data_IF_326691697820
#
_entry.id   IF_326691697820
#
_cell.length_a   1.000
_cell.length_b   1.000
_cell.length_c   1.000
_cell.angle_alpha   90.00
_cell.angle_beta   90.00
_cell.angle_gamma   90.00
#
_symmetry.space_group_name_H-M   'P 1'
#
loop_
_entity.id
_entity.type
_entity.pdbx_description
1 polymer ?
#
# COMPACT_ATOMS: atom_id res chain seq x y z
N UNK A 1 4.75 22.37 26.50
CA UNK A 1 4.15 21.87 25.02
C UNK A 1 2.88 22.82 24.96
N UNK A 2 1.87 23.21 25.97
CA UNK A 2 0.99 23.57 25.80
C UNK A 2 0.52 24.89 25.26
N UNK A 3 1.87 25.56 24.65
CA UNK A 3 2.05 26.74 23.84
C UNK A 3 1.68 26.26 22.62
N UNK A 4 2.03 25.58 21.92
CA UNK A 4 1.63 24.94 20.92
C UNK A 4 0.06 25.30 20.55
N UNK A 5 -0.27 25.68 19.40
CA UNK A 5 -1.46 25.87 19.04
C UNK A 5 -2.56 24.47 18.57
N UNK A 6 -4.00 24.77 19.01
CA UNK A 6 -4.66 23.77 18.87
C UNK A 6 -4.79 22.92 18.08
N UNK A 7 -5.04 23.98 16.74
CA UNK A 7 -5.51 23.22 15.28
C UNK A 7 -3.52 22.60 14.67
N UNK A 8 -2.95 22.90 15.34
CA UNK A 8 -1.31 22.74 14.95
C UNK A 8 -1.10 21.28 15.23
N UNK A 9 -1.37 20.86 16.72
CA UNK A 9 -1.43 19.94 17.44
C UNK A 9 -2.62 18.92 16.60
N UNK A 10 -4.16 19.15 16.57
CA UNK A 10 -4.55 18.39 15.60
C UNK A 10 -4.47 18.27 14.30
N UNK A 11 -3.84 18.85 13.61
CA UNK A 11 -3.75 18.86 11.90
C UNK A 11 -2.13 17.74 11.97
N UNK A 12 -1.30 17.88 13.12
CA UNK A 12 0.26 17.31 12.90
C UNK A 12 -0.38 15.45 13.51
N UNK A 13 -1.44 15.38 14.63
CA UNK A 13 -1.84 14.67 14.91
C UNK A 13 -2.83 13.88 13.92
N UNK A 14 -3.46 14.16 13.13
CA UNK A 14 -4.14 13.78 11.99
C UNK A 14 -3.08 12.99 10.98
N UNK A 15 -2.22 13.57 10.71
CA UNK A 15 -0.98 13.75 9.75
C UNK A 15 -0.44 12.33 10.17
N UNK A 16 0.32 12.06 11.66
CA UNK A 16 0.93 11.25 12.00
C UNK A 16 0.02 9.87 12.40
N UNK A 17 -0.91 9.82 13.36
CA UNK A 17 -1.55 9.08 14.06
C UNK A 17 -2.09 7.67 12.97
N UNK A 18 -2.55 8.05 11.72
CA UNK A 18 -3.33 7.36 10.82
C UNK A 18 -1.75 6.71 9.55
N UNK A 19 -1.10 6.84 10.01
CA UNK A 19 0.15 6.14 8.98
C UNK A 19 -0.22 4.68 9.18
N UNK A 20 -0.83 3.74 10.11
CA UNK A 20 -0.46 2.97 10.14
C UNK A 20 -1.35 2.13 10.91
N UNK A 21 -2.89 2.53 10.17
CA UNK A 21 -4.28 1.68 10.65
C UNK A 21 -4.16 0.14 11.30
N UNK A 22 -3.50 -1.20 10.97
CA UNK A 22 -2.92 -2.58 10.73
C UNK A 22 -1.84 -2.44 12.15
N UNK A 23 -0.96 -1.67 12.74
CA UNK A 23 -0.31 -1.37 13.88
C UNK A 23 -0.56 -0.54 14.80
N UNK A 24 -1.94 0.06 14.41
CA UNK A 24 -2.40 1.12 15.75
C UNK A 24 -2.34 0.38 17.01
N UNK A 25 -2.57 -0.57 17.28
CA UNK A 25 -1.85 -1.16 18.66
C UNK A 25 -0.54 -0.85 19.30
N UNK A 26 0.42 -0.36 18.23
CA UNK A 26 1.61 -0.25 19.12
C UNK A 26 1.92 1.44 19.13
N UNK A 27 1.14 2.05 18.88
CA UNK A 27 1.30 3.53 19.17
C UNK A 27 0.10 4.11 20.00
N UNK A 28 -0.37 3.43 21.19
CA UNK A 28 -1.02 3.77 22.12
C UNK A 28 -0.47 5.18 22.28
N UNK A 29 -1.27 6.13 21.97
CA UNK A 29 -1.18 7.42 22.59
C UNK A 29 -1.45 7.86 24.00
N UNK A 30 -1.45 6.84 24.66
CA UNK A 30 -1.69 6.92 26.07
C UNK A 30 -0.27 7.60 26.74
N UNK A 31 0.69 7.25 25.93
CA UNK A 31 1.99 7.50 26.69
C UNK A 31 1.81 8.88 26.49
N UNK A 32 1.15 9.97 25.43
CA UNK A 32 1.40 11.22 25.52
C UNK A 32 0.54 12.22 26.39
N UNK A 33 0.99 13.10 27.26
CA UNK A 33 0.54 14.04 28.15
C UNK A 33 -0.44 14.75 27.59
N UNK A 34 -0.78 15.82 28.88
CA UNK A 34 -1.49 16.79 28.41
C UNK A 34 -2.61 17.00 27.02
N UNK A 35 -2.27 18.61 25.94
CA UNK A 35 -3.33 18.31 24.95
C UNK A 35 -3.14 17.14 23.79
N UNK A 36 -1.62 16.41 23.80
CA UNK A 36 -1.34 15.92 22.50
C UNK A 36 -2.14 14.24 22.92
N UNK A 37 -2.06 13.97 23.81
CA UNK A 37 -2.84 12.69 24.47
C UNK A 37 -4.23 12.82 24.59
N UNK A 38 -4.93 13.84 25.10
CA UNK A 38 -6.32 14.44 25.01
C UNK A 38 -6.80 14.12 23.52
N UNK A 39 -5.49 14.67 22.85
CA UNK A 39 -6.17 14.93 20.97
C UNK A 39 -5.98 13.42 20.37
N UNK A 40 -5.08 12.92 20.37
CA UNK A 40 -5.01 11.07 20.30
C UNK A 40 -6.38 10.06 20.41
N UNK A 41 -6.33 10.42 21.81
CA UNK A 41 -7.47 9.87 22.51
C UNK A 41 -8.94 10.01 21.75
N UNK A 42 -9.05 11.43 21.39
CA UNK A 42 -10.33 11.76 20.82
C UNK A 42 -10.21 11.53 19.25
N UNK A 43 -9.17 11.49 18.93
CA UNK A 43 -9.17 11.00 17.12
C UNK A 43 -9.40 9.57 17.46
N UNK A 44 -8.81 8.56 17.94
CA UNK A 44 -8.96 7.18 18.34
C UNK A 44 -10.50 6.77 18.27
N UNK A 45 -11.19 7.74 19.66
CA UNK A 45 -12.59 7.32 19.69
C UNK A 45 -13.70 7.72 18.69
N UNK A 46 -13.43 9.36 18.40
CA UNK A 46 -14.50 10.14 17.47
C UNK A 46 -14.35 9.83 15.96
N UNK A 47 -13.27 8.87 15.50
CA UNK A 47 -13.30 8.88 14.28
C UNK A 47 -13.63 7.44 13.64
N UNK A 48 -14.77 7.96 12.55
CA UNK A 48 -15.53 6.31 12.26
C UNK A 48 -14.57 6.22 11.02
N UNK A 49 -14.09 4.80 11.50
CA UNK A 49 -13.32 4.23 10.16
C UNK A 49 -14.45 3.54 9.33
N UNK A 50 -13.87 3.46 8.24
CA UNK A 50 -15.21 2.87 6.79
C UNK A 50 -13.74 2.36 5.74
N UNK A 51 -14.85 1.09 4.71
CA UNK A 51 -14.45 1.03 3.87
C UNK A 51 -15.09 1.67 2.89
N UNK A 52 -14.63 1.53 1.44
CA UNK A 52 -15.48 1.91 0.02
C UNK A 52 -15.38 0.44 -1.19
N UNK A 53 -16.39 -0.28 -1.50
CA UNK A 53 -16.13 -0.93 -2.83
C UNK A 53 -16.97 -0.54 -3.71
N UNK A 54 -15.89 -0.39 -5.16
CA UNK A 54 -16.84 -0.25 -6.02
C UNK A 54 -16.80 -1.34 -7.22
N UNK A 55 -18.10 -1.61 -7.90
CA UNK A 55 -18.42 -2.58 -8.58
C UNK A 55 -18.48 -2.38 -10.25
N UNK A 56 -17.56 -2.19 -11.16
CA UNK A 56 -17.93 -2.34 -12.72
C UNK A 56 -18.81 -3.61 -13.24
N UNK A 57 -19.94 -2.89 -13.58
CA UNK A 57 -20.86 -4.04 -14.31
C UNK A 57 -21.30 -3.55 -15.73
N UNK A 58 -20.39 -4.05 -16.98
CA UNK A 58 -20.78 -3.51 -18.00
C UNK A 58 -20.48 -1.65 -18.27
N UNK A 59 -21.75 -1.38 -18.03
CA UNK A 59 -21.44 0.41 -18.23
C UNK A 59 -21.95 0.98 -16.72
N UNK A 60 -22.36 0.09 -15.84
CA UNK A 60 -23.46 0.65 -14.88
C UNK A 60 -22.20 0.71 -13.38
N UNK A 61 -21.99 1.34 -12.56
CA UNK A 61 -21.05 1.22 -11.54
C UNK A 61 -22.02 1.18 -10.27
N UNK A 62 -21.50 -0.10 -9.15
CA UNK A 62 -22.05 -0.05 -8.18
C UNK A 62 -21.34 0.40 -7.41
N UNK A 63 -21.74 0.73 -5.75
CA UNK A 63 -21.12 0.63 -4.53
C UNK A 63 -21.53 0.61 -3.16
N UNK A 64 -20.46 -0.03 -2.67
CA UNK A 64 -21.14 -0.22 -0.84
C UNK A 64 -20.13 -0.02 0.27
N UNK A 65 -20.27 0.66 1.15
CA UNK A 65 -20.01 1.41 2.15
C UNK A 65 -19.65 0.45 3.09
N UNK A 66 -18.70 -0.13 3.63
CA UNK A 66 -19.05 -1.06 5.35
C UNK A 66 -17.66 -0.42 6.48
N UNK A 67 -18.46 -0.59 7.72
CA UNK A 67 -17.56 -0.24 8.60
C UNK A 67 -17.46 -2.36 9.39
N UNK A 68 -15.83 -2.64 9.56
CA UNK A 68 -15.65 -3.84 9.69
C UNK A 68 -16.75 -4.96 9.12
N UNK A 69 -17.67 -5.87 9.34
CA UNK A 69 -18.71 -6.62 8.68
C UNK A 69 -19.98 -6.06 8.31
N UNK A 70 -20.39 -4.97 8.87
CA UNK A 70 -21.41 -4.74 8.49
C UNK A 70 -21.60 -3.40 7.10
N UNK A 71 -22.67 -3.45 6.72
CA UNK A 71 -23.21 -2.60 5.99
C UNK A 71 -23.25 -1.19 6.25
N UNK A 72 -22.75 -0.18 5.52
CA UNK A 72 -23.03 1.60 6.21
C UNK A 72 -23.70 2.42 5.10
N UNK A 73 -24.77 2.98 5.35
CA UNK A 73 -25.49 4.15 4.75
C UNK A 73 -24.47 5.74 4.45
N UNK A 74 -23.86 6.35 3.37
CA UNK A 74 -23.41 6.48 2.88
C UNK A 74 -23.50 8.10 3.53
N UNK A 75 -24.70 8.60 3.94
CA UNK A 75 -25.29 9.43 4.80
C UNK A 75 -25.00 9.92 5.94
N UNK A 76 -25.46 8.34 7.11
CA UNK A 76 -24.60 8.51 7.85
C UNK A 76 -23.75 8.88 8.60
N UNK A 77 -22.78 7.85 7.51
CA UNK A 77 -21.36 8.27 7.32
C UNK A 77 -21.33 10.07 6.85
N UNK A 78 -21.70 10.73 6.28
CA UNK A 78 -22.02 12.36 5.86
C UNK A 78 -22.12 13.20 7.59
N UNK A 79 -22.88 12.29 8.12
CA UNK A 79 -23.25 12.87 9.64
C UNK A 79 -21.70 13.07 10.43
N UNK A 80 -21.14 11.78 10.45
CA UNK A 80 -19.83 11.79 11.27
C UNK A 80 -18.88 13.14 11.11
N UNK A 81 -18.41 13.49 12.36
CA UNK A 81 -17.88 14.94 12.05
C UNK A 81 -16.32 14.54 11.60
N UNK A 82 -15.69 13.47 12.02
CA UNK A 82 -13.82 12.53 11.59
C UNK A 82 -14.37 11.17 10.76
N UNK A 83 -14.14 11.34 9.71
CA UNK A 83 -14.13 10.07 8.85
C UNK A 83 -12.58 9.36 8.47
N UNK A 84 -12.25 8.50 8.26
CA UNK A 84 -11.52 7.79 7.99
C UNK A 84 -11.67 6.66 6.61
N UNK A 85 -11.92 6.64 5.69
CA UNK A 85 -11.32 5.54 4.43
C UNK A 85 -10.48 5.36 4.79
N UNK A 86 -10.12 3.84 5.35
CA UNK A 86 -9.27 2.62 5.13
C UNK A 86 -8.69 2.04 4.36
N UNK A 87 -9.50 1.89 3.48
CA UNK A 87 -9.67 1.00 2.36
C UNK A 87 -10.42 0.96 1.12
N UNK A 88 -10.41 1.29 -0.09
CA UNK A 88 -10.79 1.54 -1.29
C UNK A 88 -10.62 0.04 -2.03
N UNK A 89 -11.49 -0.88 -2.41
CA UNK A 89 -11.87 -1.38 -3.81
C UNK A 89 -12.26 -1.14 -4.84
N UNK A 90 -11.85 -1.52 -6.15
CA UNK A 90 -12.69 -1.40 -7.66
C UNK A 90 -12.31 -2.26 -7.87
N UNK A 91 -13.32 -3.34 -8.28
CA UNK A 91 -13.69 -4.93 -8.89
C UNK A 91 -14.47 -4.82 -9.70
N UNK A 92 -14.20 -5.83 -10.81
CA UNK A 92 -15.64 -6.36 -11.91
C UNK A 92 -16.71 -6.74 -11.15
N UNK A 93 -17.66 -6.53 -10.83
CA UNK A 93 -18.99 -7.03 -10.37
C UNK A 93 -18.89 -8.77 -10.84
N UNK A 94 -19.21 -9.11 -9.47
CA UNK A 94 -19.28 -10.95 -9.40
C UNK A 94 -21.11 -11.02 -8.82
N UNK A 95 -21.54 -12.17 -9.53
CA UNK A 95 -23.25 -12.40 -8.94
C UNK A 95 -23.21 -12.44 -7.66
N UNK A 96 -22.26 -12.50 -6.68
CA UNK A 96 -22.29 -12.71 -5.76
C UNK A 96 -22.36 -11.92 -4.40
N UNK A 97 -22.54 -10.36 -5.02
CA UNK A 97 -22.67 -9.62 -4.33
C UNK A 97 -24.20 -8.65 -4.26
N UNK A 98 -25.06 -9.17 -3.30
CA UNK A 98 -26.16 -8.50 -3.06
C UNK A 98 -26.45 -7.61 -2.22
N UNK A 99 -25.66 -7.18 -1.25
CA UNK A 99 -25.85 -5.56 -0.96
C UNK A 99 -25.22 -4.33 -1.50
N UNK A 100 -25.55 -4.11 -2.67
CA UNK A 100 -24.77 -2.43 -3.46
C UNK A 100 -25.64 -1.98 -4.43
N UNK A 101 -25.54 -0.92 -3.96
CA UNK A 101 -26.13 0.22 -4.21
C UNK A 101 -25.66 0.61 -5.64
N UNK A 102 -26.64 0.97 -6.98
CA UNK A 102 -26.50 1.38 -8.54
C UNK A 102 -25.93 3.00 -8.26
N UNK A 103 -24.80 3.18 -8.28
CA UNK A 103 -24.14 4.56 -8.54
C UNK A 103 -24.82 5.20 -9.24
N UNK A 104 -25.78 6.88 -8.88
CA UNK A 104 -26.06 7.84 -9.71
C UNK A 104 -25.44 9.31 -9.66
N UNK A 105 -25.56 10.13 -10.27
CA UNK A 105 -24.92 11.33 -10.03
C UNK A 105 -25.01 12.03 -8.48
N UNK A 106 -26.16 11.90 -7.67
CA UNK A 106 -26.06 12.68 -6.35
C UNK A 106 -25.38 11.69 -5.43
N UNK A 107 -25.11 10.57 -5.68
CA UNK A 107 -24.68 9.42 -4.66
C UNK A 107 -22.66 9.66 -5.35
N UNK A 108 -22.90 9.61 -6.02
CA UNK A 108 -20.92 10.38 -6.69
C UNK A 108 -20.89 11.08 -6.21
N UNK A 109 -21.93 12.52 -6.17
CA UNK A 109 -21.25 13.60 -5.56
C UNK A 109 -21.06 13.22 -3.76
N UNK A 110 -22.17 12.96 -2.93
CA UNK A 110 -21.92 12.18 -1.28
C UNK A 110 -20.68 11.68 -1.65
N UNK A 111 -20.36 10.40 -1.97
CA UNK A 111 -19.39 9.64 -1.77
C UNK A 111 -18.09 10.58 -2.17
N UNK A 112 -17.95 11.32 -2.81
CA UNK A 112 -16.81 12.07 -3.96
C UNK A 112 -16.59 13.24 -2.47
N UNK A 113 -17.72 13.96 -1.58
CA UNK A 113 -17.71 14.94 -0.40
C UNK A 113 -17.05 14.03 0.84
N UNK A 114 -17.63 12.70 0.97
CA UNK A 114 -17.16 11.82 1.94
C UNK A 114 -15.56 11.14 1.94
N UNK A 115 -15.24 11.50 0.63
CA UNK A 115 -13.84 11.02 0.28
C UNK A 115 -12.81 11.80 0.45
N UNK A 116 -13.53 12.95 0.12
CA UNK A 116 -12.59 14.24 0.09
C UNK A 116 -12.17 14.79 1.60
N UNK A 117 -13.17 14.38 2.88
CA UNK A 117 -12.97 14.89 3.84
C UNK A 117 -12.06 13.67 5.15
N UNK A 118 -11.93 12.49 4.09
CA UNK A 118 -11.05 11.54 4.81
C UNK A 118 -9.88 11.87 5.31
N UNK A 119 -9.59 11.48 6.82
CA UNK A 119 -8.67 11.93 7.53
C UNK A 119 -7.39 11.15 7.73
N UNK A 120 -7.50 9.49 6.94
CA UNK A 120 -6.51 8.97 6.83
C UNK A 120 -5.80 8.74 6.10
N UNK A 121 -4.55 7.76 6.13
CA UNK A 121 -3.94 7.16 4.51
C UNK A 121 -5.05 6.12 4.24
N UNK A 122 -5.48 6.13 3.00
CA UNK A 122 -5.98 4.99 2.32
C UNK A 122 -5.61 4.15 1.51
N UNK A 123 -5.73 2.61 1.86
CA UNK A 123 -5.19 1.82 0.60
C UNK A 123 -6.35 1.38 -0.36
N UNK A 124 -5.64 1.60 -1.40
CA UNK A 124 -6.67 1.18 -2.38
C UNK A 124 -6.41 -0.27 -3.24
N UNK A 125 -7.26 -0.75 -3.42
CA UNK A 125 -7.14 -2.30 -4.06
C UNK A 125 -7.98 -2.41 -5.84
N UNK A 126 -7.21 -2.18 -6.26
CA UNK A 126 -8.27 -2.76 -7.79
C UNK A 126 -7.55 -3.64 -8.88
N UNK A 127 -8.18 -4.41 -9.45
CA UNK A 127 -7.96 -5.54 -10.08
C UNK A 127 -7.58 -4.71 -12.07
N UNK A 128 -6.87 -5.72 -12.41
CA UNK A 128 -6.24 -5.55 -13.68
C UNK A 128 -7.47 -5.65 -14.33
N UNK A 129 -7.68 -4.90 -15.39
CA UNK A 129 -8.38 -5.32 -16.96
C UNK A 129 -9.47 -4.46 -17.02
N UNK A 130 -9.79 -3.92 -15.44
CA UNK A 130 -11.11 -2.92 -15.40
C UNK A 130 -11.20 -1.43 -16.68
N UNK A 131 -12.36 -1.14 -17.56
CA UNK A 131 -12.66 -0.17 -18.19
C UNK A 131 -12.78 0.61 -17.13
N UNK A 132 -11.99 2.08 -16.50
CA UNK A 132 -11.98 2.74 -16.01
C UNK A 132 -13.26 4.29 -16.09
N UNK A 133 -14.18 3.71 -15.61
CA UNK A 133 -15.18 4.73 -15.50
C UNK A 133 -14.75 5.87 -14.92
N UNK A 134 -14.92 7.07 -15.86
CA UNK A 134 -15.32 8.44 -15.52
C UNK A 134 -15.62 8.59 -13.70
N UNK A 135 -16.74 8.37 -13.50
CA UNK A 135 -16.44 8.42 -11.98
C UNK A 135 -16.20 7.64 -10.55
N UNK A 136 -15.25 6.61 -11.26
CA UNK A 136 -14.01 6.00 -10.49
C UNK A 136 -12.95 6.64 -10.28
N UNK A 137 -12.51 7.01 -11.35
CA UNK A 137 -11.20 8.51 -11.76
C UNK A 137 -11.61 9.34 -11.09
N UNK A 138 -12.73 9.93 -10.71
CA UNK A 138 -13.32 10.88 -9.99
C UNK A 138 -13.60 10.99 -8.41
N UNK A 139 -13.41 9.76 -8.04
CA UNK A 139 -13.58 9.30 -6.88
C UNK A 139 -12.20 8.64 -6.36
N UNK A 140 -11.28 8.05 -7.01
CA UNK A 140 -9.89 8.21 -6.80
C UNK A 140 -9.25 9.40 -6.60
N UNK A 141 -9.32 10.18 -7.67
CA UNK A 141 -8.97 11.75 -7.22
C UNK A 141 -9.50 12.60 -6.17
N UNK A 142 -10.66 12.14 -5.80
CA UNK A 142 -10.80 13.04 -4.46
C UNK A 142 -10.04 12.19 -2.98
N UNK A 143 -9.60 11.06 -2.88
CA UNK A 143 -9.17 10.60 -2.40
C UNK A 143 -7.69 11.49 -1.82
N UNK A 144 -7.62 12.06 -0.78
CA UNK A 144 -6.58 13.18 -0.16
C UNK A 144 -5.36 12.28 -0.40
N UNK A 145 -5.44 11.18 0.65
CA UNK A 145 -3.71 10.50 1.03
C UNK A 145 -4.31 8.85 0.35
N UNK A 146 -3.30 8.55 -0.41
CA UNK A 146 -3.21 7.07 -0.58
C UNK A 146 -2.05 6.54 -0.12
N UNK A 147 -1.79 5.59 0.71
CA UNK A 147 -0.12 5.04 1.04
C UNK A 147 -0.05 3.73 0.38
N UNK A 148 -0.83 2.84 -0.09
CA UNK A 148 -0.70 1.54 -0.93
C UNK A 148 -1.78 1.61 -2.17
N UNK A 149 -1.10 1.06 -3.19
CA UNK A 149 -1.90 0.54 -3.84
C UNK A 149 -1.73 -0.58 -4.16
N UNK A 150 -2.47 -1.56 -4.44
CA UNK A 150 -2.55 -2.73 -4.87
C UNK A 150 -3.69 -3.08 -6.04
N UNK A 151 -2.58 -4.01 -7.08
CA UNK A 151 -3.16 -3.61 -8.35
C UNK A 151 -3.14 -5.38 -8.25
N UNK A 152 -4.07 -6.04 -8.73
CA UNK A 152 -4.67 -7.57 -9.25
C UNK A 152 -4.58 -7.87 -10.07
N UNK A 153 -3.90 -8.93 -10.84
CA UNK A 153 -3.86 -9.51 -12.13
C UNK A 153 -4.80 -10.92 -11.84
N UNK A 154 -6.06 -10.69 -12.55
CA UNK A 154 -6.86 -11.44 -12.81
C UNK A 154 -7.44 -12.74 -13.90
N UNK A 155 -7.04 -11.65 -14.59
CA UNK A 155 -6.57 -12.94 -15.90
C UNK A 155 -5.42 -12.95 -16.70
N UNK A 156 -5.16 -14.17 -17.68
CA UNK A 156 -3.43 -13.96 -18.14
C UNK A 156 -3.97 -13.72 -19.51
N UNK A 157 -5.55 -12.78 -19.79
CA UNK A 157 -6.15 -12.54 -21.14
C UNK A 157 -5.50 -11.28 -21.84
N UNK A 158 -4.87 -11.40 -23.48
CA UNK A 158 -4.37 -10.76 -23.88
C UNK A 158 -4.33 -9.19 -23.83
N UNK A 159 -2.99 -8.52 -23.80
CA UNK A 159 -2.65 -7.57 -24.07
C UNK A 159 -3.78 -6.45 -24.22
N UNK A 160 -4.95 -6.08 -24.51
CA UNK A 160 -6.17 -5.37 -25.88
C UNK A 160 -6.65 -4.87 -24.48
N UNK A 161 -6.69 -4.97 -23.37
CA UNK A 161 -7.58 -3.89 -22.34
C UNK A 161 -6.16 -3.18 -21.03
N UNK A 162 -5.19 -3.75 -20.86
CA UNK A 162 -4.50 -3.07 -20.52
C UNK A 162 -4.09 -1.11 -20.52
N UNK A 163 -4.12 -1.34 -22.16
CA UNK A 163 -3.57 0.17 -22.49
C UNK A 163 -4.42 1.22 -21.96
N UNK A 164 -6.10 1.22 -22.16
CA UNK A 164 -6.72 2.55 -21.01
C UNK A 164 -6.77 2.51 -19.92
N UNK A 165 -6.11 1.89 -18.95
CA UNK A 165 -5.88 1.75 -17.96
C UNK A 165 -4.99 2.57 -17.15
N UNK A 166 -3.80 2.14 -17.72
CA UNK A 166 -2.36 2.21 -17.31
C UNK A 166 -2.41 4.08 -17.61
N UNK A 167 -2.80 4.97 -17.91
CA UNK A 167 -2.51 6.59 -17.63
C UNK A 167 -3.50 7.18 -16.55
N UNK A 168 -4.54 6.53 -16.22
CA UNK A 168 -5.32 7.12 -15.31
C UNK A 168 -4.63 6.24 -13.76
N UNK A 169 -4.45 5.23 -13.92
CA UNK A 169 -3.59 4.60 -12.78
C UNK A 169 -2.36 5.40 -12.76
N UNK A 170 -1.33 5.83 -13.51
CA UNK A 170 -0.69 6.46 -14.02
C UNK A 170 -0.03 7.62 -12.84
N UNK A 171 -1.41 8.74 -13.64
CA UNK A 171 -1.51 9.96 -13.26
C UNK A 171 -2.14 9.98 -11.94
N UNK A 172 -2.85 9.21 -10.80
CA UNK A 172 -2.92 8.77 -9.96
C UNK A 172 -1.83 8.49 -8.82
N UNK A 173 -1.41 7.36 -9.54
CA UNK A 173 0.33 7.42 -8.66
C UNK A 173 1.21 8.48 -8.56
N UNK A 174 1.10 9.50 -9.98
CA UNK A 174 1.88 10.49 -9.68
C UNK A 174 1.85 10.92 -8.78
N UNK A 175 0.71 11.76 -8.51
CA UNK A 175 -0.21 12.79 -7.50
C UNK A 175 0.23 12.33 -6.31
N UNK A 176 0.26 10.93 -6.33
CA UNK A 176 0.25 10.64 -3.95
C UNK A 176 1.47 10.09 -3.56
N UNK A 177 2.56 10.20 -5.25
CA UNK A 177 3.88 10.41 -4.83
C UNK A 177 4.96 11.75 -4.78
N UNK A 178 4.05 12.52 -5.18
CA UNK A 178 4.01 13.86 -5.07
C UNK A 178 3.87 14.61 -3.82
N UNK A 179 2.74 13.76 -3.64
CA UNK A 179 2.34 14.14 -2.18
C UNK A 179 2.89 13.87 -0.89
N UNK A 180 3.98 12.85 -1.29
CA UNK A 180 4.78 12.25 -0.18
C UNK A 180 4.03 11.27 0.69
N UNK A 181 2.66 10.78 -0.12
CA UNK A 181 1.97 9.69 1.25
C UNK A 181 2.01 8.28 0.56
N UNK A 182 2.27 8.02 -0.99
CA UNK A 182 2.41 6.66 -1.57
C UNK A 182 3.66 6.10 -0.99
N UNK A 183 3.71 4.79 -0.22
CA UNK A 183 4.58 4.08 0.20
C UNK A 183 4.86 2.57 -0.23
N UNK A 184 3.68 2.28 -1.08
CA UNK A 184 3.72 0.75 -1.04
C UNK A 184 2.82 0.58 -2.46
N UNK A 185 3.56 -0.28 -3.58
CA UNK A 185 3.08 -0.54 -4.39
C UNK A 185 3.23 -2.68 -4.76
N UNK A 186 2.06 -2.74 -4.19
CA UNK A 186 1.57 -4.20 -4.46
C UNK A 186 1.38 -5.07 -5.54
N UNK A 187 1.69 -5.43 -6.96
CA UNK A 187 1.53 -6.15 -7.79
C UNK A 187 1.51 -7.52 -7.90
N UNK A 188 1.17 -7.93 -6.79
CA UNK A 188 1.53 -9.01 -6.35
C UNK A 188 0.21 -9.57 -6.52
N UNK A 189 -0.57 -11.13 -7.76
CA UNK A 189 -1.12 -11.73 -8.06
C UNK A 189 -0.91 -13.13 -8.47
N UNK A 190 -1.85 -13.54 -9.40
CA UNK A 190 -1.64 -15.48 -9.53
C UNK A 190 -0.99 -15.43 -11.19
N UNK A 191 -1.19 -13.69 -11.98
CA UNK A 191 0.20 -13.91 -12.93
C UNK A 191 0.94 -12.73 -13.10
N UNK A 192 2.14 -13.06 -13.52
CA UNK A 192 2.88 -12.35 -14.03
C UNK A 192 2.22 -10.46 -14.21
N UNK A 193 3.61 -9.71 -14.05
CA UNK A 193 2.69 -8.30 -14.07
C UNK A 193 3.17 -7.98 -15.76
N UNK A 194 1.99 -7.53 -16.63
CA UNK A 194 2.44 -6.64 -17.90
C UNK A 194 3.33 -6.06 -17.88
N UNK A 195 4.08 -6.11 -18.97
CA UNK A 195 5.09 -4.99 -19.41
C UNK A 195 4.56 -3.63 -19.89
N UNK A 196 3.27 -3.49 -19.84
CA UNK A 196 2.41 -2.29 -19.90
C UNK A 196 2.63 -1.73 -18.60
N UNK A 197 2.27 -1.91 -17.27
CA UNK A 197 3.01 -1.02 -16.09
C UNK A 197 3.91 -1.20 -15.86
N UNK A 198 4.86 -1.33 -16.92
CA UNK A 198 6.18 -0.88 -16.29
C UNK A 198 6.51 0.65 -16.07
N UNK A 199 5.75 1.74 -16.99
CA UNK A 199 5.75 2.97 -16.61
C UNK A 199 5.21 3.32 -15.04
N UNK A 200 4.50 3.01 -14.87
CA UNK A 200 3.74 2.79 -13.43
C UNK A 200 4.50 2.43 -12.32
N UNK A 201 5.28 1.19 -12.27
CA UNK A 201 6.65 0.82 -11.44
C UNK A 201 7.56 1.46 -11.51
N UNK A 202 8.10 1.92 -12.80
CA UNK A 202 9.41 2.56 -12.86
C UNK A 202 9.19 4.29 -12.04
N UNK A 203 8.17 4.79 -12.37
CA UNK A 203 7.90 5.76 -11.73
C UNK A 203 7.68 5.97 -10.19
N UNK A 204 7.13 4.73 -9.66
CA UNK A 204 7.02 4.75 -8.05
C UNK A 204 8.46 4.74 -7.72
N UNK A 205 9.20 3.76 -8.43
CA UNK A 205 10.55 3.65 -7.53
C UNK A 205 11.65 4.59 -7.92
N UNK A 206 11.20 5.01 -8.95
CA UNK A 206 12.34 6.33 -8.88
C UNK A 206 12.19 7.60 -8.13
N UNK A 207 10.67 7.50 -7.35
CA UNK A 207 10.36 9.06 -7.78
C UNK A 207 9.71 8.89 -6.09
N UNK A 208 9.44 7.68 -5.55
CA UNK A 208 8.72 7.79 -4.35
C UNK A 208 9.97 6.86 -3.07
N UNK A 209 9.70 7.49 -1.96
CA UNK A 209 10.27 7.10 -0.48
C UNK A 209 9.63 5.69 -0.71
N UNK A 210 9.83 4.77 -1.42
CA UNK A 210 8.93 3.66 -0.73
C UNK A 210 9.53 2.58 0.56
N UNK A 211 8.75 2.40 1.24
CA UNK A 211 8.55 1.35 2.17
C UNK A 211 8.38 -0.30 1.62
N UNK A 212 7.28 -0.30 0.61
CA UNK A 212 7.75 -1.74 -0.01
C UNK A 212 7.19 -1.76 -1.30
N UNK A 213 7.36 -2.82 -1.93
CA UNK A 213 7.14 -2.80 -3.64
C UNK A 213 7.17 -4.63 -3.32
N UNK A 214 6.29 -5.33 -4.11
CA UNK A 214 5.93 -6.44 -4.88
C UNK A 214 5.36 -6.95 -5.95
N UNK A 215 5.99 -7.37 -6.46
CA UNK A 215 5.65 -7.86 -7.78
C UNK A 215 6.18 -9.22 -8.30
N UNK A 216 5.51 -9.60 -9.39
CA UNK A 216 5.56 -11.23 -9.52
C UNK A 216 5.78 -10.76 -11.37
N UNK A 217 7.16 -11.61 -11.66
CA UNK A 217 7.46 -11.45 -13.67
C UNK A 217 7.70 -12.66 -14.09
N UNK A 218 7.33 -12.92 -15.10
CA UNK A 218 7.10 -14.08 -16.39
C UNK A 218 9.06 -14.37 -16.60
N UNK A 219 9.41 -15.29 -16.55
CA UNK A 219 10.86 -15.85 -16.93
C UNK A 219 11.33 -15.22 -17.96
N UNK A 220 10.40 -15.00 -18.92
CA UNK A 220 10.69 -14.77 -20.19
C UNK A 220 10.72 -13.14 -20.20
N UNK A 221 10.34 -12.36 -18.67
CA UNK A 221 10.77 -10.82 -19.16
C UNK A 221 11.51 -10.79 -17.76
N UNK A 222 12.88 -11.29 -17.98
CA UNK A 222 13.97 -11.22 -17.03
C UNK A 222 14.38 -10.21 -17.39
N UNK A 223 15.05 -9.10 -18.33
CA UNK A 223 15.40 -7.74 -18.98
C UNK A 223 14.24 -6.57 -17.88
N UNK A 224 12.91 -7.18 -17.76
CA UNK A 224 11.99 -6.35 -16.92
C UNK A 224 12.58 -6.54 -15.38
N UNK A 225 12.32 -7.71 -15.37
CA UNK A 225 12.98 -7.71 -13.79
C UNK A 225 13.92 -7.52 -13.30
N UNK A 226 15.46 -7.39 -14.13
CA UNK A 226 16.39 -6.79 -13.61
C UNK A 226 16.46 -5.21 -13.79
N UNK A 227 15.70 -4.92 -14.64
CA UNK A 227 15.67 -2.95 -14.66
C UNK A 227 14.89 -2.52 -13.54
N UNK A 228 13.87 -3.04 -13.02
CA UNK A 228 13.20 -3.43 -11.98
C UNK A 228 13.94 -3.27 -10.73
N UNK A 229 14.82 -4.18 -10.40
CA UNK A 229 16.11 -4.42 -9.59
C UNK A 229 17.03 -2.97 -9.64
N UNK A 230 17.27 -2.85 -10.69
CA UNK A 230 18.66 -1.65 -10.99
C UNK A 230 17.51 -0.24 -10.23
N UNK A 231 16.15 -0.08 -10.62
CA UNK A 231 15.64 1.04 -10.09
C UNK A 231 15.47 1.03 -8.86
N UNK A 232 14.86 -0.20 -7.78
CA UNK A 232 15.32 -0.11 -6.65
C UNK A 232 16.56 0.08 -5.83
N UNK A 233 18.02 -0.60 -6.50
CA UNK A 233 19.13 -0.41 -5.92
C UNK A 233 19.54 1.02 -6.39
N UNK A 234 18.82 1.77 -7.11
CA UNK A 234 19.20 3.31 -7.34
C UNK A 234 18.62 4.10 -6.29
N UNK A 235 17.33 3.66 -6.02
CA UNK A 235 16.30 4.57 -5.16
C UNK A 235 17.14 4.03 -4.00
N UNK A 236 17.32 2.66 -3.25
CA UNK A 236 17.82 2.45 -2.10
C UNK A 236 19.16 3.87 -1.59
N UNK A 237 20.04 3.07 -2.56
CA UNK A 237 21.36 3.74 -2.77
C UNK A 237 21.32 5.45 -2.35
N UNK A 238 20.04 6.41 -3.02
CA UNK A 238 20.20 7.60 -2.78
C UNK A 238 19.26 7.84 -1.57
N UNK A 239 19.01 7.02 -0.49
CA UNK A 239 18.78 7.54 0.50
C UNK A 239 19.94 7.94 1.42
N UNK A 240 19.58 9.35 2.53
CA UNK A 240 20.66 9.39 2.95
C UNK A 240 21.21 7.88 4.57
N UNK A 241 22.74 7.82 4.11
CA UNK A 241 23.14 6.87 4.36
C UNK A 241 23.22 7.05 6.04
N UNK A 242 23.30 8.05 6.76
CA UNK A 242 23.18 8.21 8.37
C UNK A 242 21.79 7.98 9.07
N UNK A 243 20.55 7.80 7.79
CA UNK A 243 19.88 6.71 8.61
C UNK A 243 20.07 5.04 8.69
N UNK A 244 21.04 4.59 7.72
CA UNK A 244 20.78 3.28 7.60
C UNK A 244 20.93 2.32 8.80
N UNK A 245 21.09 2.96 10.12
CA UNK A 245 21.06 1.67 11.77
C UNK A 245 19.78 1.41 11.69
N UNK A 246 18.83 2.10 10.84
CA UNK A 246 16.90 1.70 11.69
C UNK A 246 16.77 1.37 10.28
N UNK A 247 16.70 0.54 9.03
CA UNK A 247 15.87 -0.39 8.54
C UNK A 247 16.72 -1.35 7.98
N UNK A 248 15.88 -2.26 8.23
CA UNK A 248 16.27 -3.54 8.10
C UNK A 248 15.11 -4.03 6.60
N UNK A 249 16.33 -3.59 5.36
CA UNK A 249 15.43 -4.36 4.14
C UNK A 249 15.58 -5.76 3.79
N UNK A 250 14.85 -6.07 3.73
CA UNK A 250 14.76 -7.80 2.99
C UNK A 250 13.68 -7.70 1.64
N UNK A 251 14.64 -8.33 1.10
CA UNK A 251 14.70 -8.64 -0.20
C UNK A 251 14.92 -10.18 -0.71
N UNK A 252 13.44 -10.59 -0.78
CA UNK A 252 13.22 -11.60 -1.02
C UNK A 252 12.37 -11.58 -2.48
N UNK A 253 13.17 -13.38 -2.99
CA UNK A 253 13.44 -13.37 -4.32
C UNK A 253 13.05 -15.31 -4.64
N UNK A 254 12.42 -15.46 -5.64
CA UNK A 254 12.01 -17.23 -6.41
C UNK A 254 13.75 -17.40 -6.41
N UNK A 255 13.93 -18.76 -5.67
CA UNK A 255 15.54 -18.94 -6.17
C UNK A 255 16.36 -19.13 -6.88
N UNK A 256 15.80 -19.18 -8.55
CA UNK A 256 16.47 -18.79 -9.55
C UNK A 256 16.92 -17.86 -10.16
N UNK A 257 15.72 -16.40 -9.60
CA UNK A 257 16.26 -15.01 -9.65
C UNK A 257 16.91 -14.62 -8.87
N UNK A 258 17.22 -15.55 -6.84
CA UNK A 258 17.99 -15.28 -5.83
C UNK A 258 19.58 -15.12 -6.66
N UNK A 259 19.69 -15.92 -7.43
CA UNK A 259 21.16 -16.30 -7.79
C UNK A 259 21.47 -15.19 -8.64
N UNK A 260 20.83 -14.74 -9.49
CA UNK A 260 20.68 -13.48 -10.85
C UNK A 260 21.13 -12.35 -9.93
N UNK A 261 20.48 -12.11 -8.99
CA UNK A 261 20.22 -11.00 -7.89
C UNK A 261 21.61 -11.29 -6.88
N UNK A 262 21.81 -12.00 -6.85
CA UNK A 262 23.19 -11.90 -6.02
C UNK A 262 24.21 -11.77 -6.59
N UNK A 263 24.36 -12.17 -8.53
CA UNK A 263 25.59 -11.59 -8.99
C UNK A 263 25.22 -10.43 -9.28
N UNK A 264 23.96 -9.37 -9.27
CA UNK A 264 24.16 -8.32 -9.72
C UNK A 264 24.13 -7.27 -8.46
N UNK A 265 24.16 -7.69 -7.24
CA UNK A 265 24.62 -7.24 -5.73
C UNK A 265 26.02 -7.31 -5.48
N UNK A 266 26.25 -8.22 -5.72
CA UNK A 266 28.16 -8.95 -5.25
C UNK A 266 28.85 -7.86 -6.41
N UNK A 267 28.05 -7.91 -7.38
CA UNK A 267 29.46 -7.04 -8.43
C UNK A 267 29.66 -5.27 -7.98
N UNK A 268 28.59 -5.21 -6.61
CA UNK A 268 28.58 -3.45 -6.22
C UNK A 268 28.86 -3.85 -4.78
N UNK A 269 29.65 -4.92 -4.09
CA UNK A 269 29.90 -4.83 -2.77
C UNK A 269 30.81 -3.57 -1.73
N UNK A 270 30.38 -2.70 -2.17
CA UNK A 270 31.01 -1.44 -1.12
C UNK A 270 29.99 -0.55 -0.80
N UNK A 271 28.17 -0.76 -1.23
CA UNK A 271 27.54 0.05 -0.91
C UNK A 271 25.93 -0.28 -1.00
N UNK A 272 25.78 -1.33 -0.51
CA UNK A 272 24.49 -1.93 -0.75
C UNK A 272 23.97 -2.29 1.07
N UNK A 273 22.96 -1.87 1.49
CA UNK A 273 22.75 -2.06 3.13
C UNK A 273 21.49 -3.16 3.25
N UNK A 274 21.44 -3.94 2.08
CA UNK A 274 20.12 -4.69 2.28
C UNK A 274 20.73 -5.93 2.78
N UNK A 275 20.07 -6.60 3.05
CA UNK A 275 20.04 -8.75 3.28
C UNK A 275 19.14 -8.51 2.23
N UNK A 276 19.41 -9.58 1.56
CA UNK A 276 18.53 -10.67 0.76
C UNK A 276 18.23 -11.84 1.32
N UNK A 277 16.93 -12.32 1.06
CA UNK A 277 16.79 -13.38 1.74
C UNK A 277 16.13 -14.56 0.75
N UNK A 278 16.04 -15.62 0.80
CA UNK A 278 15.14 -16.54 0.30
C UNK A 278 13.71 -16.42 0.83
N UNK A 279 12.60 -16.39 -0.36
CA UNK A 279 11.17 -16.87 0.16
C UNK A 279 11.18 -18.27 1.00
N UNK A 280 11.11 -18.38 2.49
CA UNK A 280 11.15 -19.67 2.77
C UNK A 280 9.47 -20.55 2.14
N UNK A 281 8.62 -19.43 1.60
CA UNK A 281 7.05 -19.93 1.25
C UNK A 281 7.33 -19.94 -0.70
N UNK A 282 8.76 -19.35 -1.06
CA UNK A 282 8.46 -19.60 -2.13
C UNK A 282 9.45 -21.11 -2.61
N UNK A 283 9.73 -21.34 -1.54
CA UNK A 283 10.74 -23.32 -1.70
C UNK A 283 9.79 -23.93 -1.68
N UNK A 284 8.37 -23.66 -0.89
CA UNK A 284 7.55 -24.69 -0.91
C UNK A 284 6.30 -24.25 -2.01
N UNK A 285 7.03 -23.86 -2.64
CA UNK A 285 5.56 -24.00 -4.15
C UNK A 285 5.58 -25.08 -4.80
N UNK A 286 4.51 -25.55 -4.85
CA UNK A 286 4.09 -27.08 -5.84
C UNK A 286 4.46 -26.39 -6.96
N UNK A 287 4.72 -27.90 -7.49
CA UNK A 287 5.37 -28.38 -9.10
C UNK A 287 3.92 -27.50 -9.96
N UNK A 288 4.20 -26.66 -10.77
CA UNK A 288 3.48 -26.46 -11.31
C UNK A 288 4.32 -24.37 -11.59
N UNK A 289 4.44 -23.90 -10.79
CA UNK A 289 4.45 -22.42 -10.91
C UNK A 289 5.93 -22.03 -11.30
N UNK A 290 7.25 -23.34 -11.48
CA UNK A 290 8.06 -23.12 -12.32
C UNK A 290 8.92 -21.99 -13.27
N UNK A 291 7.44 -21.57 -13.96
CA UNK A 291 8.12 -20.44 -14.60
C UNK A 291 8.23 -19.26 -14.18
N UNK A 292 7.74 -18.82 -13.02
CA UNK A 292 7.67 -17.58 -12.71
C UNK A 292 8.72 -16.88 -11.56
N UNK A 293 8.78 -15.57 -12.00
CA UNK A 293 9.81 -14.76 -10.88
C UNK A 293 8.93 -13.90 -9.85
N UNK A 294 9.05 -14.11 -8.51
CA UNK A 294 8.11 -13.58 -7.58
C UNK A 294 9.09 -12.57 -6.85
N UNK A 295 9.30 -11.67 -6.63
CA UNK A 295 9.89 -10.84 -6.13
C UNK A 295 9.13 -9.77 -4.66
N UNK A 296 9.65 -9.84 -3.55
CA UNK A 296 8.90 -8.99 -2.66
C UNK A 296 9.70 -7.85 -1.91
N UNK A 297 10.11 -7.20 -2.12
CA UNK A 297 10.77 -5.53 -1.14
C UNK A 297 9.94 -5.32 -0.05
N UNK A 298 10.36 -5.70 1.01
CA UNK A 298 9.94 -5.36 2.19
C UNK A 298 11.16 -4.40 3.13
N UNK A 299 11.33 -3.42 3.22
CA UNK A 299 11.82 -1.90 4.07
C UNK A 299 10.92 -1.92 5.58
N UNK A 300 11.52 -2.92 6.41
CA UNK A 300 10.60 -2.48 7.98
C UNK A 300 11.80 -1.70 8.22
N UNK A 301 11.50 -0.35 8.73
CA UNK A 301 12.72 0.25 10.42
C UNK A 301 12.94 -0.73 11.82
N UNK A 302 14.02 -0.86 11.37
CA UNK A 302 14.54 -1.72 12.08
C UNK A 302 14.64 -1.25 13.82
N UNK A 303 13.90 0.09 14.35
CA UNK A 303 14.07 0.37 15.23
C UNK A 303 13.91 -0.74 16.02
N UNK A 304 12.47 -1.36 15.69
CA UNK A 304 11.82 -2.63 16.65
C UNK A 304 12.81 -3.92 16.83
N UNK A 305 13.78 -4.33 15.68
CA UNK A 305 14.42 -5.54 15.50
C UNK A 305 15.26 -5.59 16.75
N UNK A 306 16.41 -4.45 16.56
CA UNK A 306 17.53 -4.65 17.68
C UNK A 306 16.73 -4.52 18.78
N UNK A 307 16.24 -3.76 19.63
CA UNK A 307 15.05 -3.60 20.45
C UNK A 307 14.60 -4.90 21.32
N UNK A 308 13.78 -5.76 20.29
CA UNK A 308 13.31 -7.12 20.10
C UNK A 308 14.01 -8.20 20.26
N UNK A 309 15.10 -8.25 19.13
CA UNK A 309 16.20 -9.06 19.52
C UNK A 309 16.72 -9.02 20.88
N UNK A 310 17.27 -7.86 21.32
CA UNK A 310 17.67 -6.84 22.83
C UNK A 310 16.38 -8.22 23.75
N UNK A 311 15.49 -7.46 23.80
CA UNK A 311 14.57 -8.46 24.37
C UNK A 311 14.53 -9.89 24.46
N UNK A 312 14.14 -10.49 23.13
CA UNK A 312 14.23 -11.86 23.26
C UNK A 312 15.64 -12.17 23.80
N UNK A 313 16.55 -12.11 23.65
CA UNK A 313 17.89 -11.87 24.48
C UNK A 313 17.82 -12.14 25.82
N UNK A 314 17.30 -10.98 25.99
CA UNK A 314 17.21 -10.58 27.99
C UNK A 314 15.94 -11.58 28.41
N UNK A 315 15.37 -12.54 27.41
CA UNK A 315 13.71 -12.89 27.90
C UNK A 315 14.78 -14.41 27.85
N UNK A 316 15.51 -14.78 26.92
CA UNK A 316 16.48 -16.19 26.92
C UNK A 316 17.32 -16.47 28.08
N UNK A 317 17.71 -15.02 29.03
CA UNK A 317 18.81 -15.16 29.81
C UNK A 317 17.88 -15.63 31.49
N UNK A 318 16.90 -15.04 31.18
CA UNK A 318 16.09 -15.21 32.46
C UNK A 318 15.05 -16.45 32.34
N UNK A 319 14.88 -17.29 31.75
CA UNK A 319 14.87 -18.65 31.20
C UNK A 319 15.89 -19.94 32.04
N UNK A 320 17.09 -19.49 31.92
CA UNK A 320 18.39 -20.40 31.92
C UNK A 320 18.70 -20.26 33.43
N UNK A 321 18.17 -19.27 34.59
CA UNK A 321 18.33 -19.06 35.79
C UNK A 321 17.34 -19.61 36.97
#
# INVERSE_FOLDING_TARGET
>A
MDAVPFDFIERTVILASIANVQFWPYCDGATLQGNWGRFMKSIKEDTFQYALAFFIDSNDLYYSASQNANTVRIEDLLEKKKTCLLSMYVKKKQYYYPECDKMDDQKLEMIQRLVKRSNGRTAMTMEQNLKMMPAVVAIMDAIPRVNSIHIFPYAATEEAQATQEVPAVLSFVKKHIQKRCLTRLNMRGIYPIPNTYFPLIRTFLQHSEFSAFFGKFAQKDKDFAKEVMRLIKTNVAGRDQELEEQWYQRLSASPILFNELQEEINSVEEQWPATIALDPRMAAIEPGFEGYWTFDVNFKRSTCFKKMEKVKEADSRQRTV
#
